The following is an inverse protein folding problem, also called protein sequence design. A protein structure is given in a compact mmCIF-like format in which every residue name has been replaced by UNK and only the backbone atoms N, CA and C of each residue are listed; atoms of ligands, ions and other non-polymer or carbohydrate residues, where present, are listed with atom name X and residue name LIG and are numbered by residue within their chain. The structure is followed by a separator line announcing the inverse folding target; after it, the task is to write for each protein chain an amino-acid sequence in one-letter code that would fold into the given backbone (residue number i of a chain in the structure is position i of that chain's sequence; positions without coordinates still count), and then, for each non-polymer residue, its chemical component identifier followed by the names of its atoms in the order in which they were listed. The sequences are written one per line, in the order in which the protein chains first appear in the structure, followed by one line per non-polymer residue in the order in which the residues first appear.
data_IF_547862538852
#
_entry.id   IF_547862538852
#
_cell.length_a   1.000
_cell.length_b   1.000
_cell.length_c   1.000
_cell.angle_alpha   90.00
_cell.angle_beta   90.00
_cell.angle_gamma   90.00
#
_symmetry.space_group_name_H-M   'P 1'
#
loop_
_entity.id
_entity.type
_entity.pdbx_description
1 polymer ?
#
# COMPACT_ATOMS: atom_id res chain seq x y z
N UNK A 1 -11.06 -8.12 8.93
CA UNK A 1 -11.75 -8.57 10.29
C UNK A 1 -12.82 -7.13 9.99
N UNK A 2 -14.01 -7.41 10.21
CA UNK A 2 -14.39 -6.01 10.07
C UNK A 2 -14.97 -5.25 11.83
N UNK A 3 -14.17 -4.41 12.15
CA UNK A 3 -14.73 -3.63 13.59
C UNK A 3 -16.11 -3.94 13.98
N UNK A 4 -17.04 -3.24 15.10
CA UNK A 4 -17.98 -3.42 15.48
C UNK A 4 -19.05 -2.27 14.52
N UNK A 5 -18.29 -1.45 13.92
CA UNK A 5 -18.90 -0.40 13.08
C UNK A 5 -18.51 -0.45 11.59
N UNK A 6 -18.16 -1.74 11.02
CA UNK A 6 -18.59 -2.39 10.27
C UNK A 6 -16.97 -1.93 9.36
N UNK A 7 -16.08 -1.64 9.55
CA UNK A 7 -14.56 -1.21 8.98
C UNK A 7 -13.84 -2.44 8.71
N UNK A 8 -13.28 -2.78 7.77
CA UNK A 8 -11.96 -3.93 7.49
C UNK A 8 -10.65 -2.95 7.93
N UNK A 9 -10.26 -2.97 9.13
CA UNK A 9 -9.10 -2.61 9.40
C UNK A 9 -8.08 -2.33 8.67
N UNK A 10 -7.54 -3.53 7.89
CA UNK A 10 -6.79 -3.98 6.55
C UNK A 10 -6.99 -3.19 5.21
N UNK A 11 -7.81 -1.88 5.65
CA UNK A 11 -8.33 -1.10 4.20
C UNK A 11 -8.63 0.63 4.92
N UNK A 12 -8.05 0.61 5.77
CA UNK A 12 -7.85 2.04 6.67
C UNK A 12 -6.53 2.57 7.02
N UNK A 13 -6.07 2.26 6.35
CA UNK A 13 -4.15 2.59 6.59
C UNK A 13 -4.17 4.03 5.80
N UNK A 14 -4.73 4.70 5.01
CA UNK A 14 -4.90 6.18 4.49
C UNK A 14 -5.99 7.14 4.77
N UNK A 15 -7.16 6.46 4.70
CA UNK A 15 -8.18 6.97 5.51
C UNK A 15 -8.65 7.48 7.10
N UNK A 16 -8.45 6.45 7.59
CA UNK A 16 -7.91 6.62 9.21
C UNK A 16 -9.05 6.91 9.70
N UNK A 17 -10.40 6.44 9.58
CA UNK A 17 -11.30 6.56 10.16
C UNK A 17 -11.78 5.54 11.40
N UNK A 18 -11.45 4.13 11.38
CA UNK A 18 -11.44 3.70 12.64
C UNK A 18 -10.66 4.01 13.61
N UNK A 19 -11.15 3.94 14.85
CA UNK A 19 -10.52 4.27 16.43
C UNK A 19 -9.52 3.19 16.78
N UNK A 20 -9.26 2.44 16.21
CA UNK A 20 -7.86 1.11 16.19
C UNK A 20 -7.18 1.78 15.47
N UNK A 21 -7.20 2.12 14.14
CA UNK A 21 -6.10 2.66 13.04
C UNK A 21 -5.93 3.82 13.92
N UNK A 22 -6.52 4.94 14.45
CA UNK A 22 -5.82 6.06 14.78
C UNK A 22 -4.92 5.61 15.79
N UNK A 23 -5.54 4.98 16.63
CA UNK A 23 -4.94 4.05 17.81
C UNK A 23 -3.47 3.85 17.50
N UNK A 24 -3.76 2.82 16.67
CA UNK A 24 -1.87 2.44 15.92
C UNK A 24 -1.61 3.38 15.66
N UNK A 25 -1.69 4.62 14.27
CA UNK A 25 -1.05 5.55 14.18
C UNK A 25 -0.29 6.22 15.68
N UNK A 26 -1.10 6.52 16.31
CA UNK A 26 -0.87 8.08 17.15
C UNK A 26 -0.18 7.15 18.63
N UNK A 27 -0.03 5.89 18.38
CA UNK A 27 0.23 5.15 20.16
C UNK A 27 1.70 4.12 19.83
N UNK A 28 1.76 4.02 18.14
CA UNK A 28 2.37 3.03 17.70
C UNK A 28 3.64 3.84 16.63
N UNK A 29 3.11 3.82 15.71
CA UNK A 29 3.85 4.18 14.43
C UNK A 29 4.68 5.13 14.66
N UNK A 30 3.65 6.61 14.82
CA UNK A 30 4.45 7.91 14.99
C UNK A 30 5.03 7.86 16.39
N UNK A 31 4.70 7.14 17.26
CA UNK A 31 5.78 7.27 18.58
C UNK A 31 6.68 6.84 18.68
N UNK A 32 6.83 5.02 17.84
CA UNK A 32 8.10 4.41 17.77
C UNK A 32 8.68 4.31 16.44
N UNK A 33 8.49 4.83 15.61
CA UNK A 33 8.75 5.13 14.13
C UNK A 33 9.31 3.86 14.06
N UNK A 34 8.66 2.50 13.87
CA UNK A 34 9.45 1.23 13.92
C UNK A 34 10.15 0.72 12.35
N UNK A 35 11.20 0.65 12.30
CA UNK A 35 12.23 0.13 11.58
C UNK A 35 11.88 -1.07 10.59
N UNK A 36 10.72 -2.22 10.67
CA UNK A 36 10.44 -3.04 10.40
C UNK A 36 8.86 -3.37 11.16
N UNK A 37 7.82 -3.78 10.01
CA UNK A 37 6.57 -3.76 10.90
C UNK A 37 6.15 -5.29 10.78
N UNK A 38 6.06 -6.22 11.28
CA UNK A 38 5.47 -7.41 11.08
C UNK A 38 3.71 -8.05 11.09
N UNK A 39 3.23 -8.03 9.61
CA UNK A 39 1.47 -7.85 9.98
C UNK A 39 1.39 -9.74 9.64
N UNK A 40 0.79 -10.03 10.72
CA UNK A 40 0.43 -11.72 10.65
C UNK A 40 -1.23 -11.66 10.64
N UNK A 41 -1.11 -12.58 9.68
CA UNK A 41 -2.76 -12.98 8.63
C UNK A 41 -2.49 -14.50 8.98
N UNK A 42 -4.18 -14.83 8.79
CA UNK A 42 -4.38 -16.04 8.37
C UNK A 42 -5.32 -16.12 6.87
N UNK A 43 -4.58 -16.46 5.68
CA UNK A 43 -5.32 -16.04 4.28
C UNK A 43 -6.75 -17.06 4.45
N UNK A 44 -7.97 -16.41 3.63
CA UNK A 44 -8.36 -17.07 3.13
C UNK A 44 -8.57 -17.68 1.71
N UNK A 45 -6.90 -17.85 0.97
CA UNK A 45 -6.76 -17.24 -0.26
C UNK A 45 -6.87 -18.88 -1.11
N UNK A 46 -5.94 -19.19 -2.00
CA UNK A 46 -5.78 -20.32 -2.71
C UNK A 46 -4.93 -21.76 -1.57
N UNK A 47 -5.53 -22.69 -1.77
CA UNK A 47 -5.28 -24.40 -1.35
C UNK A 47 -3.20 -23.95 -2.26
N UNK A 48 -2.32 -24.15 -1.28
CA UNK A 48 -1.68 -24.20 -1.23
C UNK A 48 -0.57 -25.14 -0.38
N UNK A 49 0.86 -25.67 -0.89
CA UNK A 49 1.44 -26.44 0.24
C UNK A 49 1.98 -25.61 1.04
N UNK A 50 2.68 -24.67 1.07
CA UNK A 50 3.16 -23.81 2.26
C UNK A 50 2.39 -23.55 3.63
N UNK A 51 3.09 -23.65 4.29
CA UNK A 51 2.73 -23.70 5.95
C UNK A 51 2.36 -22.22 6.04
N UNK A 52 2.97 -21.15 5.61
CA UNK A 52 2.58 -19.99 5.68
C UNK A 52 3.20 -19.41 4.18
N UNK A 53 2.65 -18.10 4.10
CA UNK A 53 3.08 -17.21 2.68
C UNK A 53 3.73 -16.12 3.25
N UNK A 54 4.20 -15.12 2.64
CA UNK A 54 4.72 -13.93 2.76
C UNK A 54 4.90 -13.27 1.40
N UNK A 55 4.92 -11.45 1.88
CA UNK A 55 5.15 -10.72 0.89
C UNK A 55 5.96 -9.61 1.56
N UNK A 56 6.73 -8.50 1.13
CA UNK A 56 7.09 -7.06 1.28
C UNK A 56 6.02 -6.76 1.11
N UNK A 57 6.44 -5.40 1.79
CA UNK A 57 5.92 -3.56 1.38
C UNK A 57 6.04 -3.54 -0.24
N UNK A 58 5.09 -3.65 -1.10
CA UNK A 58 5.36 -3.25 -2.37
C UNK A 58 5.65 -1.94 -2.65
N UNK A 59 6.68 -1.78 -3.12
CA UNK A 59 7.40 -0.41 -3.83
C UNK A 59 6.33 -0.05 -4.66
N UNK A 60 5.76 1.19 -4.56
CA UNK A 60 4.91 1.90 -5.30
C UNK A 60 5.70 3.31 -5.40
N UNK A 61 5.52 4.36 -5.10
CA UNK A 61 5.88 5.64 -4.62
C UNK A 61 6.90 5.88 -3.55
N UNK A 62 7.36 5.02 -2.55
CA UNK A 62 8.05 4.98 -1.47
C UNK A 62 9.43 4.86 -2.38
N UNK A 63 10.52 4.89 -1.23
CA UNK A 63 11.80 4.45 -1.91
C UNK A 63 11.94 3.09 -1.87
N UNK A 64 12.64 2.65 -2.70
CA UNK A 64 12.29 1.22 -3.38
C UNK A 64 13.59 0.52 -2.46
N UNK A 65 14.71 1.20 -2.10
CA UNK A 65 15.53 -0.34 -1.32
C UNK A 65 15.33 -0.27 0.08
N UNK A 66 14.01 0.09 0.84
CA UNK A 66 13.70 -0.50 2.25
C UNK A 66 12.67 -2.34 1.35
N UNK A 67 11.79 -1.86 0.59
CA UNK A 67 10.81 -3.15 -0.06
C UNK A 67 11.47 -4.31 -0.73
N UNK A 68 13.01 -3.21 -1.54
CA UNK A 68 14.35 -4.18 -1.88
C UNK A 68 14.75 -5.14 -1.18
N UNK A 69 15.10 -4.35 0.02
CA UNK A 69 16.35 -5.37 1.12
C UNK A 69 15.42 -6.38 1.40
N UNK A 70 14.31 -5.97 1.69
CA UNK A 70 13.18 -6.72 2.47
C UNK A 70 12.79 -8.09 1.35
N UNK A 71 12.49 -7.66 0.38
CA UNK A 71 12.42 -9.11 -0.53
C UNK A 71 13.18 -10.08 -1.21
N UNK A 72 14.87 -9.31 -1.33
CA UNK A 72 15.80 -9.64 -1.88
C UNK A 72 16.77 -10.03 -0.50
N UNK A 73 16.73 -9.63 0.69
CA UNK A 73 17.54 -10.90 2.09
C UNK A 73 16.76 -10.96 2.97
N UNK A 74 15.62 -10.20 3.49
CA UNK A 74 15.34 -10.61 4.93
C UNK A 74 14.50 -11.89 4.17
N UNK A 75 13.02 -12.12 3.30
CA UNK A 75 12.81 -12.92 3.18
C UNK A 75 13.16 -14.42 2.84
N UNK A 76 14.38 -14.19 1.50
CA UNK A 76 14.89 -15.12 1.54
C UNK A 76 16.05 -16.37 2.63
N UNK A 77 16.86 -15.34 3.33
CA UNK A 77 17.21 -15.45 5.02
C UNK A 77 16.05 -16.07 5.47
N UNK A 78 15.38 -15.90 5.95
CA UNK A 78 13.63 -16.82 6.97
C UNK A 78 13.89 -17.48 6.08
N UNK A 79 13.30 -17.61 4.72
CA UNK A 79 12.73 -18.58 4.31
C UNK A 79 13.89 -20.03 4.64
N UNK A 80 14.95 -19.93 3.95
CA UNK A 80 15.83 -20.81 3.88
C UNK A 80 16.07 -21.08 5.85
N UNK A 81 16.43 -20.26 6.63
CA UNK A 81 16.51 -20.90 8.03
C UNK A 81 15.19 -21.57 9.37
N UNK A 82 13.94 -20.82 8.22
CA UNK A 82 12.71 -22.19 8.51
C UNK A 82 12.76 -23.78 8.24
N UNK A 83 13.21 -23.36 6.63
CA UNK A 83 13.34 -24.90 6.29
C UNK A 83 14.33 -25.46 6.61
N UNK A 84 15.09 -24.74 7.39
CA UNK A 84 16.55 -25.61 7.69
C UNK A 84 16.22 -26.23 9.67
N UNK A 85 15.65 -25.23 10.26
CA UNK A 85 15.41 -25.35 11.31
C UNK A 85 14.20 -26.42 11.62
N UNK A 86 12.91 -25.96 11.39
CA UNK A 86 11.89 -26.37 11.24
C UNK A 86 11.31 -27.27 10.07
N UNK A 87 11.95 -27.53 9.26
CA UNK A 87 11.00 -28.11 8.18
C UNK A 87 9.87 -27.81 7.38
N UNK A 88 9.71 -26.67 7.59
CA UNK A 88 8.71 -26.37 6.84
C UNK A 88 8.43 -25.41 5.93
N UNK A 89 7.98 -25.06 4.92
CA UNK A 89 7.72 -24.77 3.72
C UNK A 89 7.08 -23.40 3.57
N UNK A 90 7.45 -22.93 2.74
CA UNK A 90 7.28 -20.75 3.09
C UNK A 90 7.55 -20.30 1.87
N UNK A 91 6.56 -19.41 0.74
CA UNK A 91 7.37 -18.57 -0.14
C UNK A 91 6.56 -17.55 -0.05
N UNK A 92 6.48 -17.00 -1.30
CA UNK A 92 5.52 -15.92 -2.00
C UNK A 92 3.75 -15.87 -1.43
N UNK A 93 3.30 -15.15 -1.32
CA UNK A 93 2.15 -14.67 -1.05
C UNK A 93 1.79 -14.31 -2.28
N UNK A 94 -0.04 -15.54 -3.05
CA UNK A 94 -0.33 -15.15 -3.96
C UNK A 94 -1.68 -16.00 -3.93
N UNK A 95 -2.44 -15.69 -5.17
CA UNK A 95 -3.62 -16.59 -5.62
C UNK A 95 -3.18 -16.75 -6.80
N UNK A 96 -3.64 -17.87 -7.74
CA UNK A 96 -3.76 -18.09 -8.68
C UNK A 96 -5.34 -18.88 -9.24
N UNK A 97 -5.91 -19.17 -10.16
CA UNK A 97 -7.45 -19.46 -10.50
C UNK A 97 -6.95 -21.18 -10.48
N UNK A 98 -7.78 -22.03 -10.55
CA UNK A 98 -7.48 -23.08 -10.84
C UNK A 98 -8.64 -23.46 -11.37
N UNK A 99 -8.87 -22.74 -12.05
CA UNK A 99 -10.15 -23.29 -12.95
C UNK A 99 -9.13 -23.36 -14.74
N UNK A 100 -8.07 -22.77 -14.45
CA UNK A 100 -7.00 -22.38 -15.24
C UNK A 100 -5.46 -24.14 -15.09
N UNK A 101 -6.35 -24.86 -14.62
CA UNK A 101 -5.33 -25.59 -14.19
C UNK A 101 -4.10 -26.76 -15.62
N UNK A 102 -3.10 -27.16 -15.55
CA UNK A 102 -1.99 -26.23 -14.53
C UNK A 102 -2.11 -24.42 -14.37
N UNK A 103 -2.11 -23.78 -13.38
CA UNK A 103 -1.87 -22.27 -13.31
C UNK A 103 -0.27 -21.71 -13.76
N UNK A 104 -0.73 -21.03 -14.32
CA UNK A 104 0.74 -19.83 -15.08
C UNK A 104 1.16 -18.94 -14.26
N UNK A 105 0.16 -18.60 -13.68
CA UNK A 105 0.63 -17.04 -13.17
C UNK A 105 0.23 -17.39 -11.40
N UNK A 106 1.43 -17.04 -10.48
CA UNK A 106 0.81 -16.03 -8.66
C UNK A 106 0.50 -14.82 -8.46
N UNK A 107 -0.71 -14.23 -8.58
CA UNK A 107 -0.92 -12.70 -8.22
C UNK A 107 -0.88 -12.64 -6.80
N UNK A 108 -0.21 -11.10 -6.70
CA UNK A 108 -0.36 -10.99 -5.00
C UNK A 108 -1.53 -10.19 -4.78
N UNK A 109 -1.78 -9.40 -3.42
CA UNK A 109 -2.17 -8.35 -2.86
C UNK A 109 -2.16 -7.52 -4.35
N UNK A 110 -3.11 -6.35 -3.85
CA UNK A 110 -3.21 -4.97 -4.36
C UNK A 110 -2.28 -4.20 -3.65
N UNK A 111 -1.58 -3.36 -4.41
CA UNK A 111 -0.08 -2.66 -4.12
C UNK A 111 -0.81 -1.36 -3.22
N UNK A 112 -1.80 -1.28 -3.01
CA UNK A 112 -2.47 -0.18 -2.36
C UNK A 112 -2.39 0.00 -1.07
N UNK A 113 -1.69 1.67 -0.76
CA UNK A 113 -1.22 1.57 0.90
C UNK A 113 -2.10 1.65 1.92
N UNK A 114 -3.53 1.57 1.35
CA UNK A 114 -4.51 1.08 2.27
C UNK A 114 -3.92 0.60 3.70
N UNK A 115 -3.27 -0.75 3.09
CA UNK A 115 -2.80 -1.75 3.43
C UNK A 115 -1.20 -1.47 4.19
N UNK A 116 -1.42 -1.74 5.86
CA UNK A 116 -0.67 -1.14 6.38
C UNK A 116 0.85 -1.13 5.78
N UNK A 117 1.29 -2.76 5.58
CA UNK A 117 2.57 -2.84 5.23
C UNK A 117 2.74 -2.00 3.76
N UNK A 118 1.58 -1.33 3.11
CA UNK A 118 2.40 -1.15 2.18
C UNK A 118 2.47 0.17 2.26
N UNK A 119 1.84 0.81 3.45
CA UNK A 119 1.59 2.07 3.92
C UNK A 119 3.20 2.48 4.34
N UNK A 120 3.45 1.17 5.14
CA UNK A 120 5.19 1.40 5.95
C UNK A 120 6.22 1.88 4.92
N UNK A 121 5.79 1.18 2.93
CA UNK A 121 6.94 1.51 2.43
C UNK A 121 6.81 2.95 1.97
N UNK A 122 5.58 3.79 1.85
CA UNK A 122 5.15 5.48 2.12
C UNK A 122 5.91 5.94 3.13
N UNK A 123 6.47 5.92 3.69
CA UNK A 123 7.00 6.17 5.25
C UNK A 123 8.38 5.88 5.07
N UNK A 124 9.43 5.11 4.27
CA UNK A 124 10.40 4.49 3.76
C UNK A 124 11.16 3.07 4.92
N UNK A 125 10.09 2.94 5.55
CA UNK A 125 9.93 1.46 6.55
C UNK A 125 9.39 0.48 5.77
N UNK A 126 10.43 -0.85 6.58
CA UNK A 126 10.24 -2.32 6.01
C UNK A 126 8.79 -2.43 6.38
N UNK A 127 8.70 -3.40 5.76
CA UNK A 127 6.97 -4.73 6.29
C UNK A 127 7.22 -5.48 5.50
N UNK A 128 6.94 -6.49 6.81
CA UNK A 128 6.63 -7.89 5.77
C UNK A 128 5.01 -8.33 6.40
N UNK A 129 4.33 -8.79 5.41
CA UNK A 129 3.20 -9.67 5.53
C UNK A 129 3.54 -10.86 6.01
N UNK A 130 2.73 -11.67 6.95
CA UNK A 130 2.78 -13.26 6.61
C UNK A 130 1.52 -14.11 7.32
N UNK A 131 1.35 -14.96 6.33
CA UNK A 131 0.20 -15.22 5.87
C UNK A 131 -0.47 -16.77 5.88
N UNK A 132 -0.54 -17.24 7.51
CA UNK A 132 -0.84 -18.61 7.82
C UNK A 132 -1.79 -19.29 6.86
N UNK A 133 -2.05 -20.56 6.56
CA UNK A 133 -2.51 -21.30 5.84
C UNK A 133 -4.06 -21.90 6.17
N UNK A 134 -4.99 -20.76 6.12
CA UNK A 134 -6.56 -21.49 7.02
C UNK A 134 -6.96 -22.83 6.75
N UNK A 135 -6.60 -23.47 6.00
CA UNK A 135 -6.78 -25.18 5.69
C UNK A 135 -6.48 -25.77 7.08
N UNK A 136 -5.05 -25.29 7.19
CA UNK A 136 -4.26 -26.03 8.23
C UNK A 136 -4.37 -26.01 9.52
N UNK A 137 -4.66 -27.07 10.40
CA UNK A 137 -5.11 -27.58 11.77
C UNK A 137 -4.50 -26.17 12.92
N UNK A 138 -5.18 -25.20 13.13
CA UNK A 138 -5.08 -24.23 14.15
C UNK A 138 -3.56 -24.64 15.00
N UNK A 139 -3.14 -25.48 15.61
CA UNK A 139 -1.95 -25.74 16.12
C UNK A 139 -0.82 -25.47 15.22
N UNK A 140 -0.59 -26.14 13.78
CA UNK A 140 0.04 -25.76 13.17
C UNK A 140 0.23 -24.51 12.62
N UNK A 141 -0.75 -23.88 12.27
CA UNK A 141 -1.17 -22.67 11.93
C UNK A 141 0.02 -21.27 13.17
N UNK A 142 -0.18 -21.76 14.31
CA UNK A 142 0.55 -21.16 15.17
C UNK A 142 1.51 -21.58 15.16
N UNK A 143 2.19 -22.79 14.84
CA UNK A 143 3.66 -22.91 15.32
C UNK A 143 4.29 -22.23 13.60
N UNK A 144 3.87 -22.62 12.56
CA UNK A 144 4.42 -21.59 11.57
C UNK A 144 4.41 -19.96 12.10
N UNK A 145 3.56 -19.56 12.92
CA UNK A 145 3.60 -18.50 13.00
C UNK A 145 4.84 -17.97 13.86
N UNK A 146 5.07 -18.71 14.40
CA UNK A 146 6.07 -19.06 16.21
C UNK A 146 7.08 -19.20 15.32
N UNK A 147 7.38 -19.86 14.51
CA UNK A 147 8.70 -20.33 13.33
C UNK A 147 8.87 -18.79 12.60
N UNK A 148 8.08 -18.04 12.15
CA UNK A 148 8.24 -17.26 11.26
C UNK A 148 8.71 -15.76 12.58
N UNK A 149 8.06 -15.88 13.40
CA UNK A 149 8.68 -14.52 14.04
C UNK A 149 9.80 -14.81 14.56
N UNK A 150 10.18 -15.91 15.13
CA UNK A 150 11.12 -16.01 16.02
C UNK A 150 12.23 -15.73 14.73
N UNK A 151 12.34 -16.19 13.26
CA UNK A 151 13.30 -15.81 12.73
C UNK A 151 13.58 -14.77 11.67
N UNK A 152 12.30 -14.20 12.34
CA UNK A 152 12.30 -12.56 11.77
C UNK A 152 12.96 -11.85 13.38
N UNK A 153 12.96 -12.31 14.81
CA UNK A 153 14.04 -11.48 15.56
C UNK A 153 15.06 -12.46 15.43
N UNK A 154 15.29 -12.95 15.10
CA UNK A 154 16.76 -13.46 15.26
C UNK A 154 17.45 -12.50 13.78
N UNK A 155 16.91 -12.77 12.67
CA UNK A 155 17.19 -11.89 11.67
C UNK A 155 17.32 -10.31 12.20
N UNK A 156 16.57 -9.46 12.55
CA UNK A 156 16.37 -8.16 13.31
C UNK A 156 17.47 -8.19 14.18
N UNK A 157 18.13 -8.97 14.80
CA UNK A 157 18.90 -9.09 16.19
C UNK A 157 20.55 -8.83 15.28
N UNK A 158 20.74 -9.81 14.24
CA UNK A 158 22.08 -9.76 13.83
C UNK A 158 22.09 -8.78 12.89
N UNK A 159 21.00 -7.92 12.27
CA UNK A 159 20.95 -7.40 10.84
C UNK A 159 20.43 -6.02 11.61
N UNK A 160 20.10 -5.89 12.69
CA UNK A 160 19.43 -4.33 13.29
C UNK A 160 19.74 -2.75 12.96
N UNK A 161 21.34 -2.85 12.96
CA UNK A 161 21.77 -2.10 12.71
C UNK A 161 21.62 -1.67 11.25
N UNK A 162 21.94 -2.51 10.01
CA UNK A 162 22.14 -2.48 8.87
C UNK A 162 20.74 -2.07 7.73
N UNK A 163 19.74 -2.57 8.44
CA UNK A 163 18.13 -2.34 8.22
C UNK A 163 17.79 -0.52 8.59
N UNK A 164 18.55 -0.21 10.10
CA UNK A 164 18.41 1.53 10.70
C UNK A 164 18.71 2.41 9.74
N UNK A 165 19.91 1.99 9.32
CA UNK A 165 20.89 2.67 7.96
C UNK A 165 20.12 2.44 6.96
N UNK A 166 19.89 1.77 6.40
CA UNK A 166 18.79 1.51 4.77
C UNK A 166 18.15 2.65 5.37
N UNK A 167 17.25 2.54 5.94
CA UNK A 167 16.06 3.04 6.37
C UNK A 167 16.41 4.87 6.31
N UNK A 168 17.05 4.84 6.95
CA UNK A 168 17.69 6.71 8.06
C UNK A 168 18.37 7.44 6.22
N UNK A 169 18.92 6.58 5.45
CA UNK A 169 19.04 6.97 4.11
C UNK A 169 19.04 7.16 3.06
N UNK A 170 17.55 6.16 3.09
CA UNK A 170 15.97 6.07 2.54
C UNK A 170 15.17 7.61 2.80
N UNK A 171 15.15 7.68 4.13
CA UNK A 171 14.39 9.43 4.66
C UNK A 171 15.18 10.43 4.17
N UNK A 172 16.72 10.44 4.12
CA UNK A 172 17.31 11.35 3.49
C UNK A 172 17.60 11.70 2.28
N UNK A 173 17.18 9.98 1.51
CA UNK A 173 17.06 10.75 0.02
C UNK A 173 15.84 11.48 -0.62
N UNK A 174 14.72 10.68 0.07
CA UNK A 174 13.43 11.01 0.23
C UNK A 174 13.53 12.91 0.20
N UNK A 175 14.01 13.11 1.46
CA UNK A 175 13.82 14.42 1.88
C UNK A 175 14.53 15.63 0.96
N UNK A 176 16.31 14.98 0.58
CA UNK A 176 16.55 15.79 -0.12
C UNK A 176 16.33 15.74 -1.93
N UNK A 177 15.64 14.84 -2.74
CA UNK A 177 16.18 14.94 -3.79
C UNK A 177 14.58 14.21 -4.18
N UNK A 178 13.07 14.38 -3.67
CA UNK A 178 12.06 13.73 -4.01
C UNK A 178 11.52 15.14 -4.99
N UNK A 179 11.79 16.42 -4.89
CA UNK A 179 10.93 17.47 -5.16
C UNK A 179 11.57 17.59 -6.68
N UNK A 180 10.64 17.47 -8.07
CA UNK A 180 10.41 17.81 -8.97
C UNK A 180 10.62 16.27 -9.47
N UNK A 181 10.84 15.32 -8.89
CA UNK A 181 10.86 14.03 -9.48
C UNK A 181 9.27 13.72 -10.03
N UNK A 182 9.01 12.96 -10.87
CA UNK A 182 8.19 11.98 -11.70
C UNK A 182 7.92 10.47 -10.41
N UNK A 183 6.54 10.78 -9.77
CA UNK A 183 6.13 9.45 -9.28
C UNK A 183 4.84 9.13 -9.43
N UNK A 184 4.75 7.78 -9.14
CA UNK A 184 3.76 6.94 -9.70
C UNK A 184 2.18 7.47 -8.73
N UNK A 185 1.21 7.79 -9.90
CA UNK A 185 0.04 8.25 -8.59
C UNK A 185 -1.29 6.83 -8.91
N UNK A 186 -0.96 6.08 -10.03
CA UNK A 186 -1.95 4.78 -10.23
C UNK A 186 -0.59 4.01 -10.65
N UNK A 187 -1.10 2.00 -10.38
CA UNK A 187 -0.41 1.26 -11.00
C UNK A 187 -0.90 -0.09 -11.18
N UNK A 188 -0.39 -0.50 -11.70
CA UNK A 188 -0.39 -1.86 -12.33
C UNK A 188 0.38 -3.38 -12.34
N UNK A 189 -0.18 -4.02 -11.59
CA UNK A 189 0.65 -5.25 -11.37
C UNK A 189 1.48 -6.13 -12.48
N UNK A 190 3.44 -6.34 -12.42
CA UNK A 190 3.10 -7.13 -13.27
C UNK A 190 4.50 -8.37 -12.61
N UNK A 191 4.90 -9.54 -13.52
CA UNK A 191 5.76 -10.38 -13.49
C UNK A 191 6.98 -9.96 -12.59
N UNK A 192 7.99 -10.71 -11.77
CA UNK A 192 9.27 -10.22 -11.33
C UNK A 192 9.66 -10.99 -12.60
N UNK A 193 11.25 -10.54 -13.14
CA UNK A 193 12.01 -10.98 -14.48
C UNK A 193 11.78 -12.76 -13.76
N UNK A 194 12.31 -13.62 -12.75
CA UNK A 194 12.32 -14.49 -12.39
C UNK A 194 11.14 -15.13 -12.26
N UNK A 195 10.67 -16.69 -12.67
CA UNK A 195 9.85 -17.31 -12.22
C UNK A 195 9.41 -17.98 -10.96
N UNK A 196 8.71 -18.79 -10.24
CA UNK A 196 8.46 -19.13 -9.46
C UNK A 196 8.37 -20.97 -9.35
N UNK A 197 8.70 -21.33 -8.72
CA UNK A 197 7.95 -22.55 -8.42
C UNK A 197 6.81 -22.67 -7.64
N UNK A 198 5.88 -23.43 -7.84
CA UNK A 198 4.48 -23.12 -7.62
C UNK A 198 4.44 -24.32 -6.31
N UNK A 199 4.53 -24.45 -5.23
CA UNK A 199 4.22 -25.79 -4.65
C UNK A 199 3.04 -25.50 -4.24
N UNK A 200 1.76 -26.53 -4.72
CA UNK A 200 0.14 -26.46 -4.75
C UNK A 200 -0.39 -27.61 -4.48
N UNK A 201 -1.85 -28.06 -4.25
CA UNK A 201 -2.33 -29.51 -4.54
C UNK A 201 -2.89 -29.45 -5.79
N UNK A 202 -2.52 -30.93 -6.52
CA UNK A 202 -3.12 -31.22 -7.81
C UNK A 202 -4.71 -30.87 -7.71
N UNK A 203 -5.28 -30.35 -9.10
CA UNK A 203 -6.59 -30.26 -9.33
C UNK A 203 -6.67 -31.59 -10.37
N UNK A 204 -7.82 -32.05 -10.34
CA UNK A 204 -8.31 -33.46 -11.15
C UNK A 204 -9.89 -32.52 -11.96
N UNK A 205 -9.41 -32.50 -13.26
CA UNK A 205 -10.74 -31.74 -13.95
C UNK A 205 -11.82 -32.86 -14.40
N UNK A 206 -13.29 -32.64 -14.32
CA UNK A 206 -13.97 -33.62 -14.45
C UNK A 206 -15.26 -32.28 -15.12
N UNK A 207 -16.22 -33.35 -16.10
CA UNK A 207 -17.20 -32.56 -16.98
C UNK A 207 -18.21 -32.58 -16.40
N UNK A 208 -19.16 -31.34 -16.01
CA UNK A 208 -20.30 -30.74 -15.41
C UNK A 208 -21.24 -31.08 -17.12
N UNK A 209 -22.88 -31.58 -16.27
CA UNK A 209 -24.07 -31.85 -16.94
C UNK A 209 -23.89 -31.03 -18.66
N UNK A 210 -23.60 -29.13 -17.84
CA UNK A 210 -23.71 -28.69 -19.45
C UNK A 210 -22.83 -28.72 -20.16
N UNK A 211 -21.44 -29.53 -20.30
CA UNK A 211 -20.70 -29.83 -20.94
C UNK A 211 -19.12 -29.25 -20.59
N UNK A 212 -19.17 -28.33 -19.91
CA UNK A 212 -18.03 -27.46 -19.23
C UNK A 212 -17.39 -28.52 -18.54
N UNK A 213 -15.73 -28.09 -18.15
CA UNK A 213 -14.88 -28.47 -17.53
C UNK A 213 -14.69 -27.84 -16.02
N UNK A 214 -14.84 -28.06 -15.26
CA UNK A 214 -14.44 -27.88 -13.86
C UNK A 214 -13.64 -29.19 -12.89
N UNK A 215 -12.81 -28.37 -11.98
CA UNK A 215 -11.60 -29.07 -11.55
C UNK A 215 -11.87 -28.94 -9.45
N UNK A 216 -11.90 -30.36 -9.48
CA UNK A 216 -11.47 -30.96 -8.01
C UNK A 216 -10.51 -31.24 -7.12
N UNK A 217 -9.96 -30.24 -6.14
CA UNK A 217 -8.85 -30.42 -5.30
C UNK A 217 -8.83 -32.24 -4.52
N UNK A 218 -7.50 -32.58 -5.50
CA UNK A 218 -6.68 -33.83 -5.03
C UNK A 218 -6.17 -33.54 -3.48
N UNK A 219 -5.78 -34.42 -2.85
CA UNK A 219 -4.65 -34.31 -1.21
C UNK A 219 -3.44 -34.36 -1.81
N UNK A 220 -3.34 -34.83 -2.52
CA UNK A 220 -1.44 -34.72 -3.47
C UNK A 220 -0.92 -33.30 -3.77
N UNK A 221 -0.08 -33.52 -3.14
CA UNK A 221 1.14 -32.11 -3.59
C UNK A 221 1.66 -31.98 -4.55
N UNK A 222 1.36 -30.77 -5.66
CA UNK A 222 2.27 -30.82 -6.64
C UNK A 222 3.78 -29.85 -6.79
N UNK A 223 4.68 -29.89 -7.38
CA UNK A 223 5.21 -28.40 -7.72
C UNK A 223 5.40 -28.03 -9.67
N UNK A 224 4.60 -26.78 -9.77
CA UNK A 224 4.66 -26.43 -10.98
C UNK A 224 5.52 -25.61 -11.37
N UNK A 225 6.27 -26.59 -12.05
CA UNK A 225 7.61 -25.00 -12.18
C UNK A 225 7.33 -23.87 -13.38
N UNK A 226 8.16 -22.61 -13.17
CA UNK A 226 8.08 -21.96 -14.36
C UNK A 226 6.91 -21.03 -13.81
N UNK A 227 6.35 -20.59 -12.71
CA UNK A 227 5.40 -19.65 -13.06
C UNK A 227 5.28 -18.56 -12.77
N UNK A 228 4.72 -17.60 -13.62
CA UNK A 228 5.01 -16.17 -13.48
C UNK A 228 4.55 -15.67 -12.25
N UNK A 229 5.69 -14.71 -11.85
CA UNK A 229 5.79 -13.97 -10.16
C UNK A 229 4.89 -12.92 -10.55
N UNK A 230 3.84 -12.60 -10.25
CA UNK A 230 3.41 -11.07 -10.12
C UNK A 230 3.30 -10.76 -8.54
N UNK A 231 4.69 -10.43 -8.64
CA UNK A 231 4.71 -9.88 -7.31
C UNK A 231 5.55 -8.16 -7.26
N UNK A 232 5.36 -7.61 -8.49
CA UNK A 232 5.83 -6.24 -8.43
C UNK A 232 4.86 -5.22 -9.45
N UNK A 233 4.84 -4.27 -9.02
CA UNK A 233 4.47 -3.36 -9.96
C UNK A 233 4.62 -2.23 -10.72
N UNK A 234 4.19 -1.50 -11.69
CA UNK A 234 5.05 -0.72 -12.78
C UNK A 234 3.51 0.56 -12.24
N UNK A 235 4.35 1.87 -12.30
CA UNK A 235 3.25 2.99 -12.64
C UNK A 235 2.97 3.16 -13.76
N UNK A 236 1.36 3.26 -14.05
CA UNK A 236 0.20 3.60 -15.83
C UNK A 236 0.30 5.12 -15.50
N UNK A 237 0.52 5.56 -14.34
CA UNK A 237 0.34 7.26 -14.34
C UNK A 237 1.37 7.54 -13.43
N UNK A 238 1.72 8.46 -13.07
CA UNK A 238 2.79 9.79 -12.89
C UNK A 238 2.35 10.90 -12.86
N UNK A 239 2.85 11.73 -11.56
CA UNK A 239 2.41 13.20 -11.33
C UNK A 239 4.01 14.15 -10.98
N UNK A 240 4.34 15.15 -10.78
CA UNK A 240 6.08 15.40 -10.23
C UNK A 240 5.23 16.00 -9.37
N UNK A 241 6.56 15.38 -8.33
CA UNK A 241 6.62 15.86 -6.30
C UNK A 241 6.81 17.45 -6.68
N UNK A 242 5.76 18.39 -6.12
CA UNK A 242 5.67 19.62 -5.61
C UNK A 242 6.81 20.17 -4.52
N UNK A 243 7.15 21.16 -4.52
CA UNK A 243 8.17 21.81 -3.14
C UNK A 243 7.21 21.87 -2.25
N UNK A 244 5.47 22.21 -1.99
CA UNK A 244 5.11 22.03 -1.07
C UNK A 244 2.94 21.94 -2.00
N UNK A 245 2.62 21.35 -0.85
CA UNK A 245 1.21 21.68 -1.29
C UNK A 245 0.48 22.65 0.06
N UNK A 246 -0.12 23.16 -0.66
CA UNK A 246 -1.30 24.51 0.02
C UNK A 246 -2.61 24.27 -0.01
N UNK A 247 -2.95 24.90 1.29
CA UNK A 247 -4.93 24.49 0.84
C UNK A 247 -5.53 25.31 2.11
N UNK A 248 -6.82 26.17 1.80
CA UNK A 248 -7.23 27.26 2.23
C UNK A 248 -7.45 26.39 4.05
N UNK A 249 -7.63 27.57 5.07
CA UNK A 249 -8.10 27.27 6.21
C UNK A 249 -9.12 26.66 6.73
N UNK A 250 -9.90 26.75 5.64
CA UNK A 250 -11.53 26.41 5.77
C UNK A 250 -11.57 24.80 5.69
N UNK A 251 -10.45 24.03 5.49
CA UNK A 251 -9.71 22.77 5.54
C UNK A 251 -9.57 22.00 6.55
N UNK A 252 -9.42 22.63 7.99
CA UNK A 252 -8.90 21.87 8.64
C UNK A 252 -9.26 20.51 9.58
N UNK A 253 -9.93 20.14 8.39
CA UNK A 253 -10.21 18.70 8.95
C UNK A 253 -9.22 17.84 8.44
N UNK A 254 -8.65 18.70 6.73
CA UNK A 254 -7.70 18.02 5.87
C UNK A 254 -5.88 18.16 6.80
N UNK A 255 -5.94 19.14 7.84
CA UNK A 255 -4.85 19.42 8.21
C UNK A 255 -4.84 18.46 9.42
N UNK A 256 -5.67 18.11 10.15
CA UNK A 256 -6.31 16.78 11.58
C UNK A 256 -5.75 15.95 10.55
N UNK A 257 -6.45 15.15 9.44
CA UNK A 257 -5.98 13.85 8.89
C UNK A 257 -4.60 14.22 8.77
N UNK A 258 -3.84 14.82 8.18
CA UNK A 258 -2.34 14.97 7.70
C UNK A 258 -1.79 14.60 9.40
N UNK A 259 -2.12 15.73 9.62
CA UNK A 259 -1.30 15.60 11.25
C UNK A 259 -1.46 13.83 12.13
N UNK A 260 -3.03 14.11 11.89
CA UNK A 260 -2.86 11.70 12.10
C UNK A 260 -2.38 11.05 11.71
N UNK A 261 -1.49 11.16 10.46
CA UNK A 261 -0.34 10.50 9.92
C UNK A 261 1.10 11.14 10.41
N UNK A 262 1.17 11.63 11.29
CA UNK A 262 2.20 12.23 11.61
C UNK A 262 3.19 13.17 10.99
N UNK A 263 2.30 13.42 9.86
CA UNK A 263 2.76 15.14 8.73
C UNK A 263 2.51 15.69 9.27
N UNK A 264 3.58 16.82 8.84
CA UNK A 264 3.69 18.18 9.70
C UNK A 264 2.98 19.14 9.05
N UNK A 265 1.60 19.82 9.20
CA UNK A 265 1.03 20.62 8.77
C UNK A 265 1.72 22.68 9.43
N UNK A 266 2.03 22.88 8.37
CA UNK A 266 2.52 24.79 9.08
C UNK A 266 1.50 25.83 8.60
N UNK A 267 1.09 26.53 9.35
CA UNK A 267 0.16 27.50 9.18
C UNK A 267 1.09 29.08 8.52
N UNK A 268 0.56 29.52 7.51
CA UNK A 268 1.01 30.78 6.75
C UNK A 268 0.63 32.10 7.59
N UNK A 269 1.84 32.56 7.89
CA UNK A 269 2.03 33.70 9.50
C UNK A 269 1.83 35.26 8.34
N UNK A 270 2.02 34.73 7.22
CA UNK A 270 1.27 36.13 6.47
C UNK A 270 1.05 36.03 5.26
N UNK A 271 0.45 36.82 4.05
CA UNK A 271 -0.65 36.31 2.89
C UNK A 271 0.91 36.37 1.99
N UNK A 272 0.61 35.39 1.03
CA UNK A 272 1.53 34.76 0.33
C UNK A 272 1.28 34.43 -1.14
N UNK A 273 1.97 34.46 -2.26
CA UNK A 273 1.59 34.19 -3.42
C UNK A 273 2.73 33.19 -4.15
N UNK A 274 2.16 31.92 -4.80
CA UNK A 274 2.89 31.20 -4.92
C UNK A 274 2.46 30.39 -6.75
N UNK A 275 3.40 30.02 -7.43
CA UNK A 275 3.41 29.89 -8.80
C UNK A 275 3.84 28.37 -8.40
N UNK A 276 2.77 27.70 -9.21
CA UNK A 276 2.57 26.06 -9.09
C UNK A 276 1.30 26.21 -10.17
N UNK A 277 1.21 25.09 -9.72
CA UNK A 277 -0.40 23.76 -10.58
C UNK A 277 -1.21 23.85 -9.64
N UNK A 278 -2.33 24.51 -10.49
CA UNK A 278 -4.09 23.47 -10.47
C UNK A 278 -4.35 22.57 -10.68
N UNK A 279 -5.00 21.44 -9.96
CA UNK A 279 -5.91 20.39 -11.02
C UNK A 279 -7.17 21.50 -11.03
N UNK A 280 -7.90 21.09 -12.26
CA UNK A 280 -9.05 21.89 -12.71
C UNK A 280 -9.81 20.14 -13.08
N UNK A 281 -10.86 20.08 -12.14
CA UNK A 281 -11.31 18.82 -12.26
C UNK A 281 -12.58 18.93 -12.82
N UNK A 282 -13.04 18.06 -14.49
CA UNK A 282 -13.79 18.02 -15.44
C UNK A 282 -15.11 17.19 -14.62
N UNK A 283 -14.30 15.74 -14.06
CA UNK A 283 -15.73 14.78 -13.65
C UNK A 283 -15.29 14.27 -12.85
N UNK A 284 -15.81 13.67 -12.20
CA UNK A 284 -15.97 12.99 -11.23
C UNK A 284 -16.85 11.45 -11.19
N UNK A 285 -15.95 10.49 -11.67
CA UNK A 285 -16.50 9.46 -11.50
C UNK A 285 -16.56 8.21 -9.93
N UNK A 286 -16.88 7.28 -10.29
CA UNK A 286 -17.18 6.28 -8.76
C UNK A 286 -16.87 5.00 -9.36
N UNK A 287 -16.30 4.40 -8.10
CA UNK A 287 -15.92 2.89 -8.13
C UNK A 287 -17.50 2.05 -8.60
N UNK A 288 -17.61 1.23 -9.18
CA UNK A 288 -18.82 0.47 -9.18
C UNK A 288 -19.54 -0.54 -7.51
N UNK A 289 -18.15 -0.48 -6.78
CA UNK A 289 -18.13 -1.43 -5.31
C UNK A 289 -18.37 -0.56 -4.26
N UNK A 290 -18.72 -0.73 -3.16
CA UNK A 290 -18.56 0.38 -1.65
C UNK A 290 -17.17 -0.97 -0.94
N UNK A 291 -16.16 -0.08 -1.27
CA UNK A 291 -15.40 -0.37 0.09
C UNK A 291 -14.96 0.62 1.09
N UNK A 292 -14.92 -0.44 2.17
CA UNK A 292 -14.51 0.00 3.33
C UNK A 292 -15.95 1.38 4.19
N UNK A 293 -17.08 1.33 3.05
CA UNK A 293 -17.85 2.32 3.58
C UNK A 293 -18.19 3.48 2.52
N UNK A 294 -16.98 3.72 1.33
CA UNK A 294 -16.71 4.58 0.66
C UNK A 294 -17.20 4.03 -0.73
N UNK A 295 -18.12 4.96 -1.86
CA UNK A 295 -17.87 4.51 -2.94
C UNK A 295 -16.62 5.50 -3.65
N UNK A 296 -15.82 4.64 -3.47
CA UNK A 296 -14.53 5.65 -4.09
C UNK A 296 -14.23 6.75 -5.29
N UNK A 297 -14.45 8.03 -5.10
CA UNK A 297 -13.66 9.05 -6.03
C UNK A 297 -13.17 8.52 -7.35
N UNK A 298 -13.39 8.36 -8.64
CA UNK A 298 -12.09 8.70 -9.65
C UNK A 298 -11.66 10.32 -10.43
N UNK A 299 -10.80 10.94 -9.98
CA UNK A 299 -11.32 12.23 -10.38
C UNK A 299 -10.27 12.69 -11.51
N UNK A 300 -11.52 13.10 -12.74
CA UNK A 300 -10.57 12.98 -13.79
C UNK A 300 -10.40 14.97 -14.29
N UNK A 301 -9.20 15.27 -14.79
CA UNK A 301 -8.73 16.63 -14.81
C UNK A 301 -7.86 17.24 -15.73
N UNK A 302 -7.16 18.29 -15.29
CA UNK A 302 -5.88 18.25 -16.17
C UNK A 302 -5.04 19.69 -15.07
N UNK A 303 -3.77 19.47 -14.65
CA UNK A 303 -3.16 20.38 -14.20
C UNK A 303 -2.93 21.92 -15.27
N UNK A 304 -3.09 22.95 -14.48
CA UNK A 304 -3.33 24.37 -15.18
C UNK A 304 -1.76 24.95 -14.28
N UNK A 305 -0.95 25.37 -15.00
CA UNK A 305 -0.24 26.17 -14.43
C UNK A 305 -1.10 27.55 -14.03
N UNK A 306 -0.74 28.08 -13.03
CA UNK A 306 -0.82 29.28 -12.14
C UNK A 306 -0.50 30.05 -10.98
N UNK A 307 -0.92 30.87 -11.01
CA UNK A 307 -0.03 32.02 -9.79
C UNK A 307 -1.26 32.03 -8.73
N UNK A 308 -1.25 31.49 -7.48
CA UNK A 308 -2.43 31.57 -6.61
C UNK A 308 -1.80 32.57 -5.08
N UNK A 309 -2.37 33.30 -4.62
CA UNK A 309 -1.95 34.26 -3.46
C UNK A 309 -2.78 33.02 -2.51
N UNK A 310 -2.49 33.22 -1.03
CA UNK A 310 -2.96 32.46 0.03
C UNK A 310 -3.02 33.57 1.12
N UNK A 311 -3.61 33.19 2.42
CA UNK A 311 -3.83 34.01 2.92
C UNK A 311 -3.38 33.96 4.29
N UNK A 312 -2.63 34.84 5.17
CA UNK A 312 -2.68 34.37 6.65
C UNK A 312 -3.28 33.06 7.42
N UNK A 313 -3.21 32.40 7.86
CA UNK A 313 -3.87 31.12 8.58
C UNK A 313 -4.42 30.29 7.30
N UNK A 314 -3.84 30.34 6.07
CA UNK A 314 -3.89 28.95 5.52
C UNK A 314 -2.90 27.85 5.46
N UNK A 315 -3.05 27.22 5.33
CA UNK A 315 -1.65 25.90 5.21
C UNK A 315 -1.27 25.39 4.13
N UNK A 316 0.17 25.26 4.61
CA UNK A 316 1.35 24.49 3.87
C UNK A 316 1.78 23.49 4.54
N UNK A 317 2.08 22.15 3.57
CA UNK A 317 3.20 21.26 3.63
C UNK A 317 3.95 20.82 2.50
N UNK A 318 5.25 20.61 3.49
CA UNK A 318 6.56 20.94 2.84
C UNK A 318 6.65 19.50 2.16
N UNK A 319 7.48 19.61 1.33
CA UNK A 319 7.95 18.13 0.21
C UNK A 319 9.33 17.67 0.96
N UNK A 320 9.98 18.38 1.44
CA UNK A 320 12.07 18.35 1.85
C UNK A 320 11.47 17.43 3.18
N UNK A 321 11.04 16.83 3.42
CA UNK A 321 10.62 15.78 5.27
C UNK A 321 10.32 14.24 4.51
N UNK A 322 11.20 13.46 5.51
CA UNK A 322 10.80 12.00 4.79
C UNK A 322 9.43 10.88 4.77
N UNK A 323 8.29 12.22 4.93
CA UNK A 323 6.83 11.36 4.38
C UNK A 323 6.70 12.50 3.43
N UNK A 324 7.81 12.43 2.35
CA UNK A 324 7.04 13.82 1.52
C UNK A 324 6.57 12.18 0.14
N UNK A 325 6.59 11.52 0.20
CA UNK A 325 6.00 10.05 -0.27
C UNK A 325 4.43 9.96 -0.14
N UNK A 326 4.41 10.22 1.33
CA UNK A 326 3.21 9.74 1.80
C UNK A 326 2.60 10.81 1.51
N UNK A 327 2.65 12.15 2.19
CA UNK A 327 2.56 12.89 1.41
C UNK A 327 1.69 13.58 0.07
N UNK A 328 2.83 12.68 -0.96
CA UNK A 328 2.10 12.81 -2.16
C UNK A 328 1.31 11.87 -2.45
N UNK A 329 1.17 10.90 -2.08
CA UNK A 329 -0.06 9.92 -2.41
C UNK A 329 -1.33 10.27 -1.87
N UNK A 330 -1.64 10.72 -0.95
CA UNK A 330 -2.76 11.53 0.09
C UNK A 330 -3.07 12.37 -0.77
N UNK A 331 -2.41 13.44 -1.77
CA UNK A 331 -2.88 14.67 -1.58
C UNK A 331 -3.02 14.63 -2.61
N UNK A 332 -2.23 14.12 -4.15
CA UNK A 332 -2.28 13.52 -5.40
C UNK A 332 -3.59 13.43 -5.67
N UNK A 333 -4.41 14.69 -6.72
CA UNK A 333 -5.80 14.38 -6.78
C UNK A 333 -6.34 12.72 -7.86
N UNK A 334 -5.05 12.77 -8.48
CA UNK A 334 -5.17 11.22 -9.46
C UNK A 334 -4.83 10.29 -8.93
N UNK A 335 -4.53 10.08 -7.55
CA UNK A 335 -3.96 8.71 -6.70
C UNK A 335 -5.00 8.11 -6.55
N UNK A 336 -4.82 6.61 -6.95
CA UNK A 336 -6.01 5.75 -7.08
C UNK A 336 -5.65 4.77 -5.00
N UNK A 337 -5.05 5.54 -4.53
CA UNK A 337 -5.87 5.68 -3.26
C UNK A 337 -5.22 6.50 -2.18
N UNK A 338 -5.39 7.95 -2.83
CA UNK A 338 -5.30 8.93 -1.98
C UNK A 338 -6.63 9.51 -1.15
N UNK A 339 -6.68 10.82 -0.23
CA UNK A 339 -7.62 11.51 0.12
C UNK A 339 -8.53 11.23 -0.90
N UNK A 340 -8.42 11.91 -1.93
CA UNK A 340 -9.79 12.09 -3.13
C UNK A 340 -10.03 10.96 -3.37
N UNK A 341 -9.20 9.97 -3.61
CA UNK A 341 -10.32 8.59 -3.62
C UNK A 341 -11.20 7.66 -2.86
N UNK A 342 -10.52 8.30 -1.35
CA UNK A 342 -11.31 8.08 -0.22
C UNK A 342 -12.15 9.34 -0.02
N UNK A 343 -13.00 9.64 -0.78
CA UNK A 343 -13.84 10.78 -1.09
C UNK A 343 -14.04 12.36 0.12
N UNK A 344 -12.81 11.97 0.53
CA UNK A 344 -12.49 13.10 1.41
C UNK A 344 -12.76 14.58 0.74
N UNK A 345 -13.09 14.84 -0.63
CA UNK A 345 -13.50 16.63 -1.06
C UNK A 345 -15.00 16.46 -1.53
N UNK A 346 -15.27 15.54 -1.78
CA UNK A 346 -16.70 15.26 -2.39
C UNK A 346 -17.52 15.94 -2.31
N UNK A 347 -17.78 16.47 -1.34
CA UNK A 347 -18.77 17.34 -0.71
C UNK A 347 -18.82 18.93 -1.58
N UNK A 348 -17.02 19.33 -1.01
CA UNK A 348 -17.07 20.33 -1.70
C UNK A 348 -17.10 20.42 -3.29
N UNK A 349 -16.08 18.99 -4.00
CA UNK A 349 -16.10 19.11 -5.63
C UNK A 349 -17.61 19.29 -5.95
N UNK A 350 -18.24 18.36 -5.74
CA UNK A 350 -19.93 18.62 -5.95
C UNK A 350 -20.33 19.57 -6.09
N UNK A 351 -20.37 20.40 -4.99
CA UNK A 351 -20.63 21.21 -4.42
C UNK A 351 -20.51 22.48 -5.58
N UNK A 352 -19.12 22.45 -5.95
CA UNK A 352 -18.79 23.50 -7.09
C UNK A 352 -19.41 22.73 -8.52
N UNK A 353 -19.51 21.65 -8.73
CA UNK A 353 -19.63 20.88 -10.23
C UNK A 353 -21.25 21.36 -10.41
N UNK A 354 -21.72 21.87 -9.00
CA UNK A 354 -23.54 22.03 -9.09
C UNK A 354 -23.54 23.38 -10.18
N UNK A 355 -22.44 24.19 -10.09
CA UNK A 355 -22.27 25.73 -10.01
C UNK A 355 -21.49 26.23 -11.28
N UNK A 356 -20.89 25.17 -11.71
CA UNK A 356 -19.78 25.20 -13.27
C UNK A 356 -19.43 24.21 -13.65
N UNK A 357 -19.36 23.99 -14.66
CA UNK A 357 -18.98 23.09 -15.76
C UNK A 357 -17.54 22.21 -15.29
N UNK A 358 -16.81 22.68 -13.98
CA UNK A 358 -15.79 22.45 -14.31
C UNK A 358 -15.31 22.83 -12.31
N UNK A 359 -14.52 22.12 -11.41
CA UNK A 359 -13.81 22.30 -9.98
C UNK A 359 -12.44 22.61 -9.97
N UNK A 360 -12.04 23.40 -8.87
CA UNK A 360 -10.62 23.52 -8.61
C UNK A 360 -10.01 22.34 -7.59
N UNK A 361 -9.43 21.23 -7.68
CA UNK A 361 -8.96 20.67 -6.74
C UNK A 361 -8.79 21.56 -5.57
N UNK A 362 -9.17 20.94 -3.83
CA UNK A 362 -9.01 22.60 -3.50
C UNK A 362 -7.60 22.24 -2.76
N UNK A 363 -6.45 21.32 -2.67
CA UNK A 363 -5.00 21.54 -3.06
C UNK A 363 -4.26 22.17 -3.96
N UNK A 364 -3.49 23.58 -3.39
CA UNK A 364 -2.30 23.55 -4.79
C UNK A 364 -1.30 23.19 -4.69
N UNK A 365 -0.33 22.72 -5.73
CA UNK A 365 0.41 22.78 -5.36
C UNK A 365 1.98 23.36 -6.32
N UNK A 366 2.97 23.93 -5.26
CA UNK A 366 3.37 24.81 -5.05
C UNK A 366 4.80 24.19 -5.91
N UNK A 367 5.46 24.71 -7.04
CA UNK A 367 6.23 24.16 -7.42
C UNK A 367 7.89 24.94 -7.64
#
# INVERSE_FOLDING_TARGET
IRTAHGYDLNRDGMIMEADETQALYSNVLQRWDPDLLVDLHTTNGTWHGNALTYAPSYHTVGDATTSDYTSKHILPAIKQSIKEKFNLDFDWYGGYNYRDWPPTELRTYHHAPRYITNHMALRNRMAILGETFSHDRFYKRVHAANAFVEEVLEYTHLHGEEIQRINAEADARVADSSIGQEKGVQFTMVPLDEPLDLLTYSYIPYRRADGSIDFVRSSELVIIEGVANYNAFDATKTATVPRAYIFRASLSGLAEKLEGHGILVEVLEADATFSGEQFVINEIDKQSFVQNGHTNSLLRGEFIETTKTFSRGDYVVSMNGRLANLIFYLLEPESDDGLAYWNLFDEYLEGQLQRSDTADYPVFKAM
#
